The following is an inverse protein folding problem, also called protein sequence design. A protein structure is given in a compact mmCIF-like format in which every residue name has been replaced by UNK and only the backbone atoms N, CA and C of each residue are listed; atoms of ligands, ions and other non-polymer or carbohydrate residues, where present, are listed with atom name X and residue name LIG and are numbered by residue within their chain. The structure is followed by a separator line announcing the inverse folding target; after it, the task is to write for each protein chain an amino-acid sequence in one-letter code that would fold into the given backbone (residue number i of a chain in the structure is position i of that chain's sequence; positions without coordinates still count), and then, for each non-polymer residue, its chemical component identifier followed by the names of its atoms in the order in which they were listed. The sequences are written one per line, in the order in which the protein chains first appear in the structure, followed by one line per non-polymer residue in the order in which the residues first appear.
data_IF_365219955568
#
_entry.id   IF_365219955568
#
_cell.length_a   1.000
_cell.length_b   1.000
_cell.length_c   1.000
_cell.angle_alpha   90.00
_cell.angle_beta   90.00
_cell.angle_gamma   90.00
#
_symmetry.space_group_name_H-M   'P 1'
#
loop_
_entity.id
_entity.type
_entity.pdbx_description
1 polymer ?
#
# COMPACT_ATOMS: atom_id res chain seq x y z
N UNK A 1 86.41 12.37 -57.70
CA UNK A 1 85.84 11.30 -56.40
C UNK A 1 85.27 11.55 -55.28
N UNK A 2 85.04 13.26 -54.78
CA UNK A 2 84.40 13.38 -53.75
C UNK A 2 83.01 13.53 -53.82
N UNK A 3 82.50 13.96 -55.00
CA UNK A 3 81.07 14.01 -55.09
C UNK A 3 79.96 12.67 -54.81
N UNK A 4 80.52 11.51 -55.35
CA UNK A 4 79.96 10.34 -55.96
C UNK A 4 80.21 9.52 -54.24
N UNK A 5 80.81 9.94 -53.24
CA UNK A 5 80.73 9.61 -51.96
C UNK A 5 79.16 10.38 -51.27
N UNK A 6 79.48 11.66 -51.11
CA UNK A 6 78.42 12.54 -50.82
C UNK A 6 76.97 11.99 -51.19
N UNK A 7 76.90 11.80 -52.45
CA UNK A 7 75.39 11.21 -52.83
C UNK A 7 75.03 10.29 -52.17
N UNK A 8 76.35 8.85 -52.19
CA UNK A 8 75.73 7.92 -51.61
C UNK A 8 75.49 8.06 -50.21
N UNK A 9 76.40 8.50 -49.26
CA UNK A 9 76.08 8.46 -47.79
C UNK A 9 74.65 9.55 -48.00
N UNK A 10 74.21 10.44 -48.83
CA UNK A 10 72.60 11.12 -48.27
C UNK A 10 71.96 10.34 -49.06
N UNK A 11 71.72 9.40 -49.75
CA UNK A 11 71.13 8.13 -50.11
C UNK A 11 70.41 7.30 -48.81
N UNK A 12 71.77 6.65 -48.50
CA UNK A 12 71.55 5.37 -47.37
C UNK A 12 70.77 6.47 -46.09
N UNK A 13 71.14 7.96 -45.67
CA UNK A 13 70.41 8.47 -44.59
C UNK A 13 68.83 8.55 -44.87
N UNK A 14 68.65 9.29 -46.20
CA UNK A 14 67.42 9.08 -46.77
C UNK A 14 66.53 7.58 -46.47
N UNK A 15 67.11 6.42 -47.00
CA UNK A 15 66.77 5.12 -46.47
C UNK A 15 66.57 4.15 -44.90
N UNK A 16 67.54 4.90 -44.27
CA UNK A 16 67.85 4.96 -43.17
C UNK A 16 66.46 5.48 -42.47
N UNK A 17 66.25 6.46 -42.72
CA UNK A 17 65.07 7.68 -42.54
C UNK A 17 63.91 7.31 -42.48
N UNK A 18 63.88 6.90 -43.77
CA UNK A 18 62.65 6.31 -44.44
C UNK A 18 61.97 4.91 -43.89
N UNK A 19 63.33 3.77 -43.52
CA UNK A 19 62.95 2.71 -42.74
C UNK A 19 62.24 2.63 -41.33
N UNK A 20 63.40 4.05 -40.44
CA UNK A 20 63.22 3.69 -39.29
C UNK A 20 61.81 4.72 -39.00
N UNK A 21 61.09 5.54 -39.76
CA UNK A 21 60.20 6.83 -39.24
C UNK A 21 58.96 5.70 -39.93
N UNK A 22 59.27 4.90 -40.72
CA UNK A 22 57.74 3.94 -41.22
C UNK A 22 57.70 2.93 -39.75
N UNK A 23 59.14 2.13 -38.97
CA UNK A 23 58.19 1.36 -38.18
C UNK A 23 58.01 1.84 -37.14
N UNK A 24 58.56 3.28 -36.63
CA UNK A 24 57.75 3.90 -35.83
C UNK A 24 56.50 3.89 -35.58
N UNK A 25 56.36 4.83 -37.23
CA UNK A 25 54.41 5.07 -37.01
C UNK A 25 54.21 3.71 -37.25
N UNK A 26 54.45 2.48 -37.51
CA UNK A 26 53.57 1.50 -37.73
C UNK A 26 53.43 1.07 -35.80
N UNK A 27 54.49 0.90 -35.47
CA UNK A 27 54.46 0.57 -33.79
C UNK A 27 53.67 1.50 -33.06
N UNK A 28 53.26 2.83 -33.20
CA UNK A 28 52.76 3.98 -32.79
C UNK A 28 50.84 3.90 -32.87
N UNK A 29 50.50 3.12 -34.07
CA UNK A 29 49.78 2.84 -34.58
C UNK A 29 49.00 1.63 -34.26
N UNK A 30 49.87 0.70 -34.36
CA UNK A 30 49.44 -0.55 -33.45
C UNK A 30 49.35 -0.32 -32.33
N UNK A 31 50.09 0.20 -31.22
CA UNK A 31 50.00 0.52 -29.97
C UNK A 31 48.91 1.29 -29.83
N UNK A 32 48.32 1.95 -30.56
CA UNK A 32 47.00 2.51 -30.17
C UNK A 32 45.71 1.84 -30.78
N UNK A 33 45.67 0.66 -31.51
CA UNK A 33 44.87 0.12 -31.58
C UNK A 33 45.04 -1.09 -30.75
N UNK A 34 45.67 -1.33 -29.92
CA UNK A 34 45.67 -2.16 -28.59
C UNK A 34 45.11 -1.79 -27.44
N UNK A 35 45.46 -0.09 -27.02
CA UNK A 35 44.62 0.49 -26.22
C UNK A 35 43.47 0.27 -26.42
N UNK A 36 42.63 0.62 -27.81
CA UNK A 36 41.60 0.56 -28.12
C UNK A 36 40.12 -1.06 -28.04
N UNK A 37 41.45 -1.90 -28.47
CA UNK A 37 41.18 -3.21 -28.01
C UNK A 37 40.75 -3.63 -26.90
N UNK A 38 41.81 -3.00 -25.84
CA UNK A 38 41.59 -3.54 -24.47
C UNK A 38 40.45 -2.74 -23.73
N UNK A 39 40.61 -1.19 -24.07
CA UNK A 39 39.24 -0.21 -23.67
C UNK A 39 37.96 -1.19 -24.57
N UNK A 40 37.78 -1.83 -25.29
CA UNK A 40 36.87 -1.96 -25.94
C UNK A 40 36.27 -3.50 -25.13
N UNK A 41 37.14 -4.11 -24.85
CA UNK A 41 37.11 -5.29 -24.07
C UNK A 41 36.70 -5.47 -22.81
N UNK A 42 37.22 -4.29 -22.16
CA UNK A 42 36.52 -3.68 -20.96
C UNK A 42 35.23 -3.14 -20.83
N UNK A 43 34.78 -2.55 -21.99
CA UNK A 43 33.50 -2.20 -21.70
C UNK A 43 32.13 -2.84 -22.45
N UNK A 44 32.58 -4.14 -23.44
CA UNK A 44 31.93 -5.15 -23.33
C UNK A 44 31.50 -5.81 -22.13
N UNK A 45 32.74 -6.17 -21.21
CA UNK A 45 32.64 -6.93 -20.08
C UNK A 45 31.59 -6.60 -19.17
N UNK A 46 31.92 -4.76 -18.89
CA UNK A 46 31.02 -4.20 -18.08
C UNK A 46 29.51 -4.03 -18.80
N UNK A 47 29.28 -4.46 -20.05
CA UNK A 47 27.88 -4.54 -20.45
C UNK A 47 27.08 -5.67 -20.37
N UNK A 48 28.22 -6.62 -20.08
CA UNK A 48 27.90 -7.74 -19.68
C UNK A 48 27.69 -8.21 -18.26
N UNK A 49 28.20 -7.68 -17.81
CA UNK A 49 27.26 -7.50 -16.15
C UNK A 49 26.62 -6.73 -15.19
N UNK A 50 26.17 -5.49 -16.42
CA UNK A 50 25.20 -4.68 -16.26
C UNK A 50 23.82 -5.75 -16.86
N UNK A 51 24.00 -6.43 -17.99
CA UNK A 51 22.98 -7.13 -18.85
C UNK A 51 22.22 -8.17 -17.56
N UNK A 52 23.66 -8.78 -17.19
CA UNK A 52 23.50 -9.75 -16.17
C UNK A 52 22.68 -9.62 -14.76
N UNK A 53 22.85 -8.35 -14.39
CA UNK A 53 22.54 -7.75 -13.16
C UNK A 53 20.74 -7.42 -13.46
N UNK A 54 21.27 -7.21 -14.66
CA UNK A 54 19.46 -6.52 -14.61
C UNK A 54 18.84 -7.67 -15.24
N UNK A 55 19.12 -8.89 -16.00
CA UNK A 55 18.42 -9.69 -16.23
C UNK A 55 17.74 -10.66 -14.51
N UNK A 56 19.02 -10.57 -13.80
CA UNK A 56 18.44 -11.12 -12.09
C UNK A 56 17.59 -10.18 -11.86
N UNK A 57 17.49 -8.84 -11.58
CA UNK A 57 16.57 -7.78 -11.07
C UNK A 57 14.71 -8.02 -11.78
N UNK A 58 15.24 -8.40 -12.87
CA UNK A 58 13.79 -8.63 -14.06
C UNK A 58 13.19 -10.54 -13.50
N UNK A 59 13.80 -11.11 -12.81
CA UNK A 59 13.72 -12.36 -12.55
C UNK A 59 12.92 -12.43 -11.09
N UNK A 60 14.10 -11.42 -10.38
CA UNK A 60 13.30 -11.17 -8.72
C UNK A 60 12.06 -9.94 -8.49
N UNK A 61 11.61 -9.56 -9.93
CA UNK A 61 10.26 -8.35 -10.07
C UNK A 61 9.67 -9.33 -10.40
N UNK A 62 9.85 -10.09 -11.38
CA UNK A 62 9.13 -11.45 -12.26
C UNK A 62 8.17 -11.93 -11.05
N UNK A 63 9.19 -12.64 -10.22
CA UNK A 63 8.50 -13.81 -8.83
C UNK A 63 7.65 -12.68 -8.03
N UNK A 64 8.48 -11.81 -7.84
CA UNK A 64 7.66 -10.28 -6.45
C UNK A 64 6.25 -10.25 -7.04
N UNK A 65 6.29 -9.97 -8.48
CA UNK A 65 4.80 -10.02 -8.66
C UNK A 65 4.07 -10.84 -8.98
N UNK A 66 4.36 -12.26 -9.12
CA UNK A 66 3.55 -13.66 -9.66
C UNK A 66 3.48 -13.36 -7.84
N UNK A 67 4.40 -13.59 -6.26
CA UNK A 67 3.66 -13.44 -4.85
C UNK A 67 2.56 -12.64 -4.84
N UNK A 68 3.17 -11.12 -5.40
CA UNK A 68 1.26 -10.34 -4.70
C UNK A 68 0.75 -10.61 -5.40
N UNK A 69 0.52 -10.90 -6.77
CA UNK A 69 -0.85 -11.36 -7.32
C UNK A 69 -1.42 -12.94 -6.80
N UNK A 70 -0.39 -13.37 -6.34
CA UNK A 70 -0.59 -14.57 -5.36
C UNK A 70 -1.91 -14.38 -3.88
N UNK A 71 -1.12 -13.19 -3.21
CA UNK A 71 -1.57 -12.47 -1.77
C UNK A 71 -2.79 -11.87 -2.06
N UNK A 72 -2.87 -10.95 -3.09
CA UNK A 72 -3.65 -10.56 -3.44
C UNK A 72 -5.52 -10.90 -3.89
N UNK A 73 -4.85 -12.41 -4.56
CA UNK A 73 -6.12 -13.64 -5.14
C UNK A 73 -6.76 -14.02 -3.62
N UNK A 74 -5.49 -14.21 -2.51
CA UNK A 74 -5.82 -14.95 -1.29
C UNK A 74 -7.03 -13.79 -0.36
N UNK A 75 -6.60 -12.46 -0.81
CA UNK A 75 -7.05 -11.64 0.50
C UNK A 75 -8.43 -11.32 -0.16
N UNK A 76 -8.42 -11.04 -1.38
CA UNK A 76 -10.21 -10.97 -2.07
C UNK A 76 -11.18 -11.95 -1.55
N UNK A 77 -10.01 -13.23 -1.51
CA UNK A 77 -11.43 -15.11 -1.17
C UNK A 77 -11.68 -14.53 -0.07
N UNK A 78 -10.58 -14.03 1.51
CA UNK A 78 -10.69 -13.90 2.74
C UNK A 78 -11.75 -12.97 2.78
N UNK A 79 -11.71 -11.67 2.35
CA UNK A 79 -13.06 -10.69 2.87
C UNK A 79 -14.13 -11.17 1.94
N UNK A 80 -14.49 -11.58 0.98
CA UNK A 80 -15.80 -12.26 0.25
C UNK A 80 -16.21 -13.44 1.25
N UNK A 81 -15.31 -14.30 1.62
CA UNK A 81 -15.42 -15.27 2.82
C UNK A 81 -15.82 -14.54 4.24
N UNK A 82 -15.70 -13.32 4.60
CA UNK A 82 -15.78 -12.86 5.96
C UNK A 82 -17.21 -11.92 5.13
N UNK A 83 -17.64 -11.21 4.23
CA UNK A 83 -18.29 -11.11 3.71
C UNK A 83 -19.95 -11.90 3.94
N UNK A 84 -19.55 -13.23 3.36
CA UNK A 84 -20.76 -14.13 3.97
C UNK A 84 -20.84 -14.45 5.17
N UNK A 85 -20.09 -14.59 5.66
CA UNK A 85 -19.90 -15.17 7.04
C UNK A 85 -21.06 -13.87 7.93
N UNK A 86 -20.93 -12.60 7.64
CA UNK A 86 -21.20 -11.29 8.35
C UNK A 86 -22.59 -11.06 7.76
N UNK A 87 -23.03 -11.65 6.32
CA UNK A 87 -24.21 -11.62 5.70
C UNK A 87 -25.35 -12.78 6.53
N UNK A 88 -25.03 -13.76 6.63
CA UNK A 88 -25.21 -14.88 7.59
C UNK A 88 -25.57 -14.35 8.79
N UNK A 89 -24.87 -14.07 9.69
CA UNK A 89 -24.90 -13.78 10.90
C UNK A 89 -25.57 -12.69 11.61
N UNK A 90 -25.72 -11.60 10.20
CA UNK A 90 -26.40 -10.34 10.76
C UNK A 90 -27.64 -10.38 10.42
N UNK A 91 -28.63 -11.68 9.80
CA UNK A 91 -29.78 -11.96 9.35
C UNK A 91 -30.91 -11.31 11.12
N UNK A 92 -31.58 -10.63 10.78
CA UNK A 92 -32.72 -9.93 11.89
C UNK A 92 -33.22 -11.01 12.61
N UNK A 93 -32.82 -11.85 13.52
CA UNK A 93 -33.59 -12.61 14.19
C UNK A 93 -34.83 -11.69 14.99
N UNK A 94 -35.86 -12.38 15.02
CA UNK A 94 -37.00 -12.08 15.49
C UNK A 94 -36.71 -12.49 17.36
N UNK A 95 -36.39 -11.66 18.01
CA UNK A 95 -35.66 -12.31 19.66
C UNK A 95 -37.48 -11.94 20.45
N UNK A 96 -38.09 -13.13 20.31
CA UNK A 96 -39.39 -12.84 21.15
C UNK A 96 -41.08 -12.56 20.56
N UNK A 97 -41.68 -13.65 20.28
CA UNK A 97 -43.49 -12.87 19.92
C UNK A 97 -43.42 -11.23 20.15
N UNK A 98 -44.40 -11.09 18.96
CA UNK A 98 -45.09 -9.59 19.46
C UNK A 98 -45.30 -9.64 20.77
N UNK A 99 -44.13 -8.69 21.53
CA UNK A 99 -44.39 -8.55 22.26
C UNK A 99 -45.24 -7.04 22.44
N UNK A 100 -46.91 -7.47 22.56
CA UNK A 100 -47.65 -6.75 22.85
C UNK A 100 -47.24 -5.90 24.07
N UNK A 101 -46.53 -4.87 24.51
CA UNK A 101 -45.85 -4.38 25.45
C UNK A 101 -47.32 -3.43 25.72
N UNK A 102 -48.27 -3.94 26.98
CA UNK A 102 -49.29 -3.72 26.97
C UNK A 102 -48.89 -2.11 27.88
N UNK A 103 -48.81 -1.07 26.91
CA UNK A 103 -48.73 0.78 27.36
C UNK A 103 -49.98 0.93 27.35
N UNK A 104 -49.79 1.77 28.84
CA UNK A 104 -50.41 2.88 28.64
C UNK A 104 -49.83 4.34 28.87
N UNK A 105 -51.09 5.41 28.76
CA UNK A 105 -50.56 6.54 29.09
C UNK A 105 -50.89 7.48 29.80
N UNK A 106 -50.01 7.63 30.83
CA UNK A 106 -49.46 8.56 31.81
C UNK A 106 -49.40 10.18 31.45
N UNK A 107 -50.36 11.00 32.55
CA UNK A 107 -49.87 12.16 32.04
C UNK A 107 -49.13 12.82 33.43
N UNK A 108 -47.82 13.62 33.78
CA UNK A 108 -47.31 13.97 34.95
C UNK A 108 -48.00 14.97 34.77
N UNK A 109 -48.24 15.70 36.11
CA UNK A 109 -48.37 16.86 36.92
C UNK A 109 -46.96 17.91 36.58
N UNK A 110 -47.29 19.43 36.81
CA UNK A 110 -46.86 20.11 36.54
C UNK A 110 -45.17 19.93 37.54
N UNK A 111 -44.05 20.15 37.50
CA UNK A 111 -42.97 20.41 38.22
C UNK A 111 -43.00 18.75 39.16
N UNK A 112 -44.08 17.83 38.36
CA UNK A 112 -43.64 16.55 38.94
C UNK A 112 -42.18 15.43 38.43
N UNK A 113 -41.23 15.28 39.87
CA UNK A 113 -40.31 14.65 39.24
C UNK A 113 -40.16 13.19 38.79
N UNK A 114 -39.33 12.09 38.26
CA UNK A 114 -39.41 11.02 37.51
C UNK A 114 -39.77 9.63 38.55
N UNK A 115 -39.06 10.81 39.53
CA UNK A 115 -39.39 9.40 40.77
C UNK A 115 -41.32 9.71 42.02
N UNK A 116 -41.38 10.91 41.56
CA UNK A 116 -42.89 11.19 41.99
C UNK A 116 -43.52 10.35 41.24
N UNK A 117 -43.47 10.51 39.97
CA UNK A 117 -43.80 10.14 39.07
C UNK A 117 -44.45 8.48 38.89
N UNK A 118 -43.57 7.98 39.23
CA UNK A 118 -43.18 6.80 39.26
C UNK A 118 -43.87 5.65 40.48
N UNK A 119 -43.72 6.55 41.63
CA UNK A 119 -44.61 6.21 42.70
C UNK A 119 -46.27 6.37 42.50
N UNK A 120 -46.51 7.23 42.03
CA UNK A 120 -47.81 7.91 41.68
C UNK A 120 -48.72 6.55 40.75
N UNK A 121 -47.57 5.93 40.24
CA UNK A 121 -48.05 5.06 39.10
C UNK A 121 -47.94 3.94 39.18
N UNK A 122 -47.31 3.49 40.68
CA UNK A 122 -47.16 2.38 41.22
C UNK A 122 -46.20 1.53 40.06
N UNK A 123 -45.21 2.24 39.85
CA UNK A 123 -43.89 1.58 39.00
C UNK A 123 -42.84 2.12 39.45
N UNK A 124 -41.78 1.60 38.47
CA UNK A 124 -40.12 2.06 38.96
C UNK A 124 -39.53 2.48 38.38
N UNK A 125 -39.11 3.27 38.64
CA UNK A 125 -37.78 4.93 37.81
C UNK A 125 -37.28 3.71 36.48
N UNK A 126 -36.50 2.69 36.96
CA UNK A 126 -35.83 1.71 35.74
C UNK A 126 -36.99 1.20 34.56
N UNK A 127 -38.09 1.13 35.17
CA UNK A 127 -39.45 0.35 34.02
C UNK A 127 -39.76 1.59 33.34
N UNK A 128 -40.18 2.78 33.94
CA UNK A 128 -40.42 3.78 33.18
C UNK A 128 -38.73 4.46 32.41
N UNK A 129 -37.85 4.27 32.46
CA UNK A 129 -36.19 4.81 31.36
C UNK A 129 -36.60 3.65 30.56
N UNK A 130 -36.87 2.11 30.83
CA UNK A 130 -37.03 1.07 29.82
C UNK A 130 -38.16 1.44 28.29
N UNK A 131 -39.16 2.06 29.18
CA UNK A 131 -40.19 2.89 28.42
C UNK A 131 -40.19 3.95 27.78
N UNK A 132 -39.28 4.86 28.47
CA UNK A 132 -39.13 5.70 27.92
C UNK A 132 -37.56 6.78 27.92
N UNK A 133 -36.43 6.17 26.76
CA UNK A 133 -35.09 6.26 26.70
C UNK A 133 -35.11 7.50 26.85
N UNK A 134 -35.71 8.55 26.25
CA UNK A 134 -35.88 10.11 26.23
C UNK A 134 -35.73 10.82 27.76
N UNK A 135 -36.37 9.81 28.70
CA UNK A 135 -36.48 10.74 30.02
C UNK A 135 -35.05 10.89 30.69
N UNK A 136 -35.19 12.05 31.15
CA UNK A 136 -34.09 12.93 32.18
C UNK A 136 -34.71 12.84 33.74
N UNK A 137 -33.67 12.18 34.62
CA UNK A 137 -34.29 12.06 35.68
C UNK A 137 -33.71 13.66 36.43
N UNK A 138 -32.72 14.10 35.97
CA UNK A 138 -31.95 15.14 36.64
C UNK A 138 -33.17 16.07 36.39
N UNK A 139 -34.23 16.34 35.57
CA UNK A 139 -35.35 17.30 35.34
C UNK A 139 -36.99 17.17 35.83
N UNK A 140 -37.08 18.15 36.38
CA UNK A 140 -38.84 17.85 36.26
C UNK A 140 -39.39 17.77 34.65
N UNK A 141 -40.22 16.63 35.13
CA UNK A 141 -41.39 16.31 33.73
C UNK A 141 -41.99 17.52 33.77
N UNK A 142 -42.21 17.66 32.45
CA UNK A 142 -43.05 19.38 31.61
C UNK A 142 -44.73 18.82 31.78
N UNK A 143 -44.97 19.97 32.40
CA UNK A 143 -46.12 19.98 32.33
C UNK A 143 -47.46 19.40 31.37
N UNK A 144 -48.22 18.68 31.60
CA UNK A 144 -48.75 18.01 30.70
C UNK A 144 -47.99 16.57 29.99
N UNK A 145 -46.54 16.31 30.10
CA UNK A 145 -45.87 15.67 29.56
C UNK A 145 -46.55 14.12 29.42
N UNK A 146 -46.89 13.72 28.46
CA UNK A 146 -47.25 12.12 28.35
C UNK A 146 -46.04 11.29 28.48
N UNK A 147 -46.04 10.06 29.25
CA UNK A 147 -45.12 8.83 29.54
C UNK A 147 -45.65 7.67 29.47
N UNK A 148 -45.56 6.71 28.86
CA UNK A 148 -45.39 5.29 28.54
C UNK A 148 -44.93 4.56 29.49
N UNK A 149 -46.60 3.97 30.34
CA UNK A 149 -46.66 2.96 31.41
C UNK A 149 -46.86 1.75 31.21
N UNK A 150 -45.91 0.85 31.65
CA UNK A 150 -46.70 -0.27 31.69
C UNK A 150 -48.59 -0.47 32.55
N UNK A 151 -49.26 -1.41 31.49
CA UNK A 151 -50.01 -2.23 31.86
C UNK A 151 -50.29 -2.88 33.26
N UNK A 152 -51.42 -2.63 34.29
CA UNK A 152 -51.21 -2.87 35.27
C UNK A 152 -52.80 -4.25 35.04
N UNK A 153 -52.43 -5.19 34.73
CA UNK A 153 -53.36 -6.41 35.45
C UNK A 153 -53.59 -6.58 36.42
#
# INVERSE_FOLDING_TARGET
MRSSVFVLVFLVVILGAGLGGGALWARHTLAEKDRLVDYLLADVERLRQSSSRLAEENSQLARDLETLRADLASEKQARAAQQTTIEESMVPREIGSKADFPVERGMARPGESVSDFAKREKTSVSVLKALNPWLDEAKPLQHYQTLWLPIRR
#
